data_IF_914238371118
#
_entry.id   IF_914238371118
#
_cell.length_a   1.000
_cell.length_b   1.000
_cell.length_c   1.000
_cell.angle_alpha   90.00
_cell.angle_beta   90.00
_cell.angle_gamma   90.00
#
_symmetry.space_group_name_H-M   'P 1'
#
loop_
_entity.id
_entity.type
_entity.pdbx_description
1 polymer ?
#
# COMPACT_ATOMS: atom_id res chain seq x y z
N UNK A 1 14.58 -19.84 14.17
CA UNK A 1 15.91 -19.47 13.50
C UNK A 1 16.26 -18.44 14.59
N UNK A 2 16.05 -17.26 14.97
CA UNK A 2 15.66 -16.19 15.70
C UNK A 2 16.25 -16.66 17.02
N UNK A 3 15.16 -17.21 17.40
CA UNK A 3 15.20 -17.71 19.12
C UNK A 3 16.52 -18.57 19.40
N UNK A 4 17.05 -19.61 18.22
CA UNK A 4 18.42 -20.29 18.65
C UNK A 4 19.73 -19.22 18.43
N UNK A 5 19.38 -18.48 18.29
CA UNK A 5 20.50 -17.36 17.99
C UNK A 5 20.76 -16.42 19.44
N UNK A 6 18.82 -16.10 20.05
CA UNK A 6 19.19 -15.74 21.13
C UNK A 6 19.41 -16.61 21.97
N UNK A 7 19.55 -17.52 22.01
CA UNK A 7 19.13 -18.45 23.29
C UNK A 7 17.79 -19.00 23.77
N UNK A 8 16.77 -18.22 23.64
CA UNK A 8 15.37 -17.77 24.24
C UNK A 8 14.92 -19.47 23.99
N UNK A 9 14.03 -20.30 25.20
CA UNK A 9 12.99 -21.08 25.61
C UNK A 9 12.04 -20.88 24.21
N UNK A 10 11.26 -21.60 23.23
CA UNK A 10 10.74 -21.91 22.33
C UNK A 10 9.53 -21.19 23.14
N UNK A 11 8.74 -21.82 24.10
CA UNK A 11 7.58 -21.37 25.12
C UNK A 11 7.59 -19.71 25.01
N UNK A 12 8.58 -19.29 25.46
CA UNK A 12 9.26 -16.94 26.07
C UNK A 12 8.37 -16.71 24.43
N UNK A 13 9.09 -17.50 23.35
CA UNK A 13 8.84 -16.43 22.12
C UNK A 13 7.52 -16.66 21.93
N UNK A 14 6.67 -17.30 22.00
CA UNK A 14 5.40 -17.83 21.44
C UNK A 14 4.27 -17.00 22.29
N UNK A 15 4.95 -16.99 23.55
CA UNK A 15 4.08 -16.44 24.49
C UNK A 15 4.54 -14.54 23.97
N UNK A 16 5.36 -14.37 23.75
CA UNK A 16 5.49 -12.87 23.47
C UNK A 16 4.88 -12.39 22.01
N UNK A 17 4.88 -13.52 21.05
CA UNK A 17 4.40 -13.48 19.61
C UNK A 17 2.84 -13.19 20.07
N UNK A 18 2.05 -14.14 20.77
CA UNK A 18 0.63 -13.90 21.26
C UNK A 18 0.60 -12.31 21.68
N UNK A 19 1.55 -12.44 22.34
CA UNK A 19 1.23 -10.85 23.41
C UNK A 19 1.35 -9.38 22.31
N UNK A 20 2.54 -9.87 21.36
CA UNK A 20 3.11 -8.47 20.68
C UNK A 20 1.44 -8.72 19.58
N UNK A 21 0.73 -9.56 19.04
CA UNK A 21 -0.11 -10.00 17.95
C UNK A 21 -1.41 -9.55 19.22
N UNK A 22 -1.68 -9.84 20.46
CA UNK A 22 -2.76 -9.06 20.89
C UNK A 22 -2.84 -7.47 20.91
N UNK A 23 -1.44 -6.95 21.74
CA UNK A 23 -1.54 -5.91 21.54
C UNK A 23 -1.57 -4.67 20.36
N UNK A 24 -0.81 -5.38 19.15
CA UNK A 24 -0.91 -4.53 17.81
C UNK A 24 -2.33 -4.81 17.34
N UNK A 25 -3.49 -6.23 17.29
CA UNK A 25 -4.54 -6.23 17.16
C UNK A 25 -5.56 -5.11 18.05
N UNK A 26 -4.95 -4.59 19.42
CA UNK A 26 -5.58 -3.52 20.07
C UNK A 26 -5.28 -2.77 19.87
N UNK A 27 -4.47 -1.91 19.52
CA UNK A 27 -3.73 -0.69 18.83
C UNK A 27 -4.02 -0.38 17.71
N UNK A 28 -3.94 -1.22 16.59
CA UNK A 28 -5.05 -1.55 15.20
C UNK A 28 -6.28 -0.62 15.45
N UNK A 29 -7.33 -1.85 16.13
CA UNK A 29 -8.39 -1.76 16.41
C UNK A 29 -8.96 -0.23 16.97
N UNK A 30 -8.22 0.01 17.92
CA UNK A 30 -8.10 2.04 18.60
C UNK A 30 -7.92 2.69 17.12
N UNK A 31 -6.94 2.54 16.31
CA UNK A 31 -6.70 3.59 15.38
C UNK A 31 -7.79 3.76 14.03
N UNK A 32 -8.11 2.39 13.94
CA UNK A 32 -9.38 2.21 12.98
C UNK A 32 -10.65 2.90 13.78
N UNK A 33 -10.61 2.93 14.75
CA UNK A 33 -11.59 3.50 15.58
C UNK A 33 -11.79 4.46 14.92
N UNK A 34 -10.54 5.71 15.93
CA UNK A 34 -10.21 7.30 15.38
C UNK A 34 -9.93 7.62 14.14
N UNK A 35 -9.58 6.86 13.21
CA UNK A 35 -9.87 7.60 11.88
C UNK A 35 -11.43 7.36 11.33
N UNK A 36 -12.01 6.46 11.55
CA UNK A 36 -13.91 6.25 11.11
C UNK A 36 -14.13 7.47 11.71
N UNK A 37 -13.78 8.33 13.28
CA UNK A 37 -14.65 9.34 13.52
C UNK A 37 -13.85 10.49 13.20
N UNK A 38 -12.61 10.43 12.38
CA UNK A 38 -12.12 11.88 12.20
C UNK A 38 -12.25 11.93 10.67
N UNK A 39 -12.41 10.91 9.76
CA UNK A 39 -12.66 11.18 8.45
C UNK A 39 -13.80 10.17 7.60
N UNK A 40 -14.01 9.49 8.52
CA UNK A 40 -14.87 8.29 7.99
C UNK A 40 -14.89 7.77 6.86
N UNK A 41 -15.41 6.56 6.70
CA UNK A 41 -14.92 5.53 5.51
C UNK A 41 -15.38 5.49 4.61
N UNK A 42 -16.79 6.20 4.52
CA UNK A 42 -18.04 6.63 3.72
C UNK A 42 -18.23 7.81 3.47
N UNK A 43 -18.43 8.67 2.22
CA UNK A 43 -18.72 9.60 1.77
C UNK A 43 -18.15 11.24 1.18
N UNK A 44 -18.51 12.08 1.05
CA UNK A 44 -17.03 12.72 0.20
C UNK A 44 -15.76 13.05 0.53
N UNK A 45 -15.36 12.87 1.89
CA UNK A 45 -14.55 13.02 2.65
C UNK A 45 -13.57 11.83 3.29
N UNK A 46 -14.18 10.51 2.98
CA UNK A 46 -13.53 9.95 3.73
C UNK A 46 -12.72 8.96 3.36
N UNK A 47 -11.95 8.24 4.12
CA UNK A 47 -10.92 7.69 3.53
C UNK A 47 -11.22 6.54 2.10
N UNK A 48 -11.43 6.81 1.23
CA UNK A 48 -11.71 5.82 0.17
C UNK A 48 -10.64 4.56 0.23
N UNK A 49 -11.03 3.43 0.45
CA UNK A 49 -10.49 2.42 0.22
C UNK A 49 -10.61 1.59 -1.00
N UNK A 50 -9.35 1.94 -2.03
CA UNK A 50 -10.35 1.02 -3.29
C UNK A 50 -10.20 -0.51 -3.21
N UNK A 51 -9.20 -0.58 -2.93
CA UNK A 51 -8.63 -2.08 -2.55
C UNK A 51 -9.61 -2.75 -1.72
N UNK A 52 -9.92 -2.48 -0.74
CA UNK A 52 -10.83 -2.68 0.49
C UNK A 52 -12.35 -2.79 -0.25
N UNK A 53 -13.01 -1.84 -0.75
CA UNK A 53 -14.51 -1.67 -1.15
C UNK A 53 -14.84 -2.94 -2.02
N UNK A 54 -14.07 -3.22 -3.43
CA UNK A 54 -14.35 -5.07 -3.78
C UNK A 54 -14.34 -6.36 -2.86
N UNK A 55 -13.49 -6.01 -2.10
CA UNK A 55 -13.02 -7.41 -1.00
C UNK A 55 -14.57 -7.43 -0.46
N UNK A 56 -14.86 -6.26 0.40
CA UNK A 56 -16.32 -6.43 1.20
C UNK A 56 -17.50 -6.30 0.27
N UNK A 57 -17.63 -6.13 -0.83
CA UNK A 57 -18.48 -6.18 -1.86
C UNK A 57 -18.74 -7.91 -2.28
N UNK A 58 -17.67 -8.66 -2.12
CA UNK A 58 -17.69 -10.20 -1.95
C UNK A 58 -17.95 -10.94 -0.50
N UNK A 59 -17.48 -10.03 0.02
CA UNK A 59 -17.87 -10.83 1.39
C UNK A 59 -19.63 -10.47 1.99
N UNK A 60 -20.27 -9.10 1.76
CA UNK A 60 -21.17 -9.04 1.95
C UNK A 60 -22.19 -9.93 1.61
N UNK A 61 -22.36 -10.06 0.59
CA UNK A 61 -23.14 -11.64 0.16
C UNK A 61 -23.12 -12.65 0.92
N UNK A 62 -21.67 -13.57 1.50
CA UNK A 62 -21.38 -14.53 2.17
C UNK A 62 -21.95 -14.19 3.33
N UNK A 63 -21.81 -12.90 4.08
CA UNK A 63 -22.27 -12.82 5.92
C UNK A 63 -24.18 -12.40 5.87
N UNK A 64 -24.57 -11.43 4.56
CA UNK A 64 -25.78 -11.27 4.81
C UNK A 64 -26.62 -12.30 4.29
N UNK A 65 -26.35 -13.59 3.73
CA UNK A 65 -26.86 -14.54 3.21
C UNK A 65 -28.06 -13.95 2.31
N UNK A 66 -27.28 -12.77 1.52
CA UNK A 66 -28.25 -12.97 -0.31
C UNK A 66 -27.10 -13.79 -1.10
N UNK A 67 -27.74 -14.19 -1.90
CA UNK A 67 -27.71 -14.90 -3.04
C UNK A 67 -26.29 -14.22 -3.60
N UNK A 68 -24.83 -14.98 -3.63
CA UNK A 68 -23.84 -14.68 -3.89
C UNK A 68 -24.32 -14.84 -5.55
N UNK A 69 -24.11 -13.06 -6.18
CA UNK A 69 -24.09 -13.09 -7.66
C UNK A 69 -22.62 -14.25 -8.37
N UNK A 70 -22.85 -15.49 -8.69
CA UNK A 70 -22.44 -16.86 -8.84
C UNK A 70 -21.62 -16.89 -10.85
N UNK A 71 -23.22 -16.24 -11.34
CA UNK A 71 -22.59 -15.96 -12.81
C UNK A 71 -21.77 -14.72 -13.00
N UNK A 72 -21.73 -13.54 -12.12
CA UNK A 72 -21.06 -12.92 -12.22
C UNK A 72 -19.14 -13.43 -11.96
N UNK A 73 -19.71 -14.07 -10.76
CA UNK A 73 -17.87 -14.91 -10.22
C UNK A 73 -17.71 -16.03 -12.03
N UNK A 74 -18.51 -16.65 -12.06
CA UNK A 74 -17.95 -17.66 -13.48
C UNK A 74 -17.59 -16.52 -14.55
N UNK A 75 -18.34 -15.20 -14.99
CA UNK A 75 -17.70 -14.44 -16.32
C UNK A 75 -16.25 -14.37 -15.82
N UNK A 76 -15.84 -13.66 -14.35
CA UNK A 76 -14.98 -13.37 -13.79
C UNK A 76 -13.62 -14.58 -14.11
N UNK A 77 -14.33 -15.62 -13.80
CA UNK A 77 -13.46 -16.88 -14.07
C UNK A 77 -12.95 -17.69 -15.49
N UNK A 78 -13.78 -16.88 -16.49
CA UNK A 78 -13.50 -17.22 -17.94
C UNK A 78 -12.59 -16.38 -18.06
N UNK A 79 -12.76 -14.59 -18.26
CA UNK A 79 -12.01 -13.83 -18.37
C UNK A 79 -10.30 -13.99 -18.08
N UNK A 80 -10.38 -14.86 -16.36
CA UNK A 80 -8.99 -14.91 -15.72
C UNK A 80 -8.23 -16.29 -16.79
N UNK A 81 -9.37 -17.12 -17.17
CA UNK A 81 -8.90 -18.34 -17.91
C UNK A 81 -8.48 -17.51 -19.22
N UNK A 82 -9.10 -16.67 -19.76
CA UNK A 82 -8.58 -16.43 -21.22
C UNK A 82 -7.02 -15.34 -21.25
N UNK A 83 -7.27 -14.37 -19.95
CA UNK A 83 -5.88 -13.93 -19.93
C UNK A 83 -4.87 -14.21 -19.35
N UNK A 84 -4.58 -15.65 -18.63
CA UNK A 84 -3.59 -16.93 -18.43
C UNK A 84 -3.20 -17.41 -19.70
N UNK A 85 -4.53 -17.65 -20.68
CA UNK A 85 -4.04 -18.22 -22.01
C UNK A 85 -2.45 -16.89 -22.56
N UNK A 86 -3.61 -16.04 -22.75
CA UNK A 86 -2.74 -14.44 -23.31
C UNK A 86 -1.09 -14.41 -22.33
N UNK A 87 -0.49 -15.46 -21.51
CA UNK A 87 0.05 -14.87 -20.33
C UNK A 87 -0.14 -13.78 -19.74
N UNK A 88 -0.88 -13.27 -19.61
CA UNK A 88 -1.27 -11.76 -18.97
C UNK A 88 -1.62 -11.85 -17.46
N UNK A 89 -1.26 -11.59 -16.34
CA UNK A 89 -1.11 -11.94 -15.20
C UNK A 89 -2.78 -11.27 -15.15
N UNK A 90 -3.35 -11.85 -14.52
CA UNK A 90 -5.53 -11.87 -14.43
C UNK A 90 -5.21 -11.08 -13.28
N UNK A 91 -4.75 -11.39 -11.98
CA UNK A 91 -4.69 -10.26 -10.59
C UNK A 91 -4.26 -9.06 -11.05
N UNK A 92 -3.06 -8.28 -12.30
CA UNK A 92 -2.66 -7.57 -12.14
C UNK A 92 -3.89 -6.57 -13.13
N UNK A 93 -4.29 -7.47 -13.71
CA UNK A 93 -4.97 -6.54 -14.80
C UNK A 93 -6.55 -6.55 -14.10
N UNK A 94 -7.15 -7.14 -13.37
CA UNK A 94 -8.32 -7.06 -12.60
C UNK A 94 -7.81 -5.85 -11.59
N UNK A 95 -6.80 -5.81 -10.82
CA UNK A 95 -6.50 -4.86 -9.77
C UNK A 95 -6.30 -3.08 -10.54
N UNK A 96 -5.89 -3.23 -11.83
CA UNK A 96 -5.79 -2.04 -12.67
C UNK A 96 -6.97 -1.19 -12.92
N UNK A 97 -8.00 -2.55 -13.02
CA UNK A 97 -9.29 -1.74 -13.52
C UNK A 97 -10.40 -1.09 -12.44
N UNK A 98 -9.61 -1.70 -10.94
CA UNK A 98 -10.76 -1.20 -9.87
C UNK A 98 -9.94 0.07 -9.03
N UNK A 99 -8.53 0.26 -9.55
CA UNK A 99 -7.96 1.47 -8.98
C UNK A 99 -8.09 3.00 -9.89
N UNK A 100 -8.36 3.58 -8.90
CA UNK A 100 -8.79 4.89 -9.86
C UNK A 100 -7.67 5.77 -10.38
N UNK A 101 -8.18 6.21 -11.39
CA UNK A 101 -6.93 6.99 -12.56
C UNK A 101 -5.58 8.07 -11.76
N UNK A 102 -6.30 8.15 -10.67
CA UNK A 102 -5.08 8.96 -9.75
C UNK A 102 -4.16 8.47 -8.78
N UNK A 103 -4.09 7.06 -8.56
CA UNK A 103 -3.57 6.06 -8.23
C UNK A 103 -3.14 5.10 -9.17
N UNK A 104 -3.25 5.21 -10.39
CA UNK A 104 -2.90 4.15 -11.27
C UNK A 104 -1.26 4.82 -12.05
N UNK A 105 -1.58 6.37 -12.42
CA UNK A 105 -0.39 6.72 -12.96
C UNK A 105 0.86 6.66 -11.96
N UNK A 106 0.94 7.16 -10.47
CA UNK A 106 2.07 6.71 -9.69
C UNK A 106 2.46 5.29 -9.36
N UNK A 107 1.48 4.22 -9.44
CA UNK A 107 1.76 2.76 -9.76
C UNK A 107 2.47 2.75 -11.06
N UNK A 108 2.09 3.39 -12.17
CA UNK A 108 2.84 3.03 -13.45
C UNK A 108 4.12 3.60 -13.06
N UNK A 109 4.10 5.09 -12.69
CA UNK A 109 5.61 5.21 -12.79
C UNK A 109 6.60 4.24 -11.93
N UNK A 110 6.00 3.66 -10.65
CA UNK A 110 6.44 3.25 -9.85
C UNK A 110 7.56 1.65 -10.49
N UNK A 111 5.55 0.99 -11.58
CA UNK A 111 6.87 -0.09 -12.38
C UNK A 111 7.81 0.49 -13.16
N UNK A 112 7.51 1.56 -14.07
CA UNK A 112 8.36 2.16 -14.80
C UNK A 112 9.93 2.54 -14.29
N UNK A 113 9.98 2.77 -12.90
CA UNK A 113 11.32 3.29 -12.36
C UNK A 113 11.76 1.65 -11.78
N UNK A 114 10.57 0.70 -11.08
CA UNK A 114 11.17 -0.59 -10.92
C UNK A 114 12.20 -0.85 -12.54
N UNK A 115 11.09 -1.33 -13.61
CA UNK A 115 12.12 -1.94 -14.66
C UNK A 115 13.37 -0.80 -15.04
N UNK A 116 13.77 0.59 -15.15
CA UNK A 116 14.73 1.38 -15.29
C UNK A 116 15.30 1.18 -14.28
N UNK A 117 15.81 0.47 -13.37
CA UNK A 117 16.72 0.55 -12.05
C UNK A 117 17.01 -0.90 -12.29
N UNK A 118 15.91 -2.15 -12.99
CA UNK A 118 16.48 -3.75 -12.85
C UNK A 118 17.12 -3.60 -14.25
N UNK A 119 16.84 -2.46 -15.49
CA UNK A 119 17.12 -3.44 -16.72
C UNK A 119 18.93 -2.85 -16.91
N UNK A 120 19.59 -1.65 -15.89
CA UNK A 120 20.93 -1.17 -16.85
C UNK A 120 22.47 -1.85 -16.62
N UNK A 121 22.00 -3.20 -15.67
CA UNK A 121 23.70 -3.50 -15.38
C UNK A 121 23.47 -5.01 -16.45
N UNK A 122 24.47 -5.34 -16.97
CA UNK A 122 24.38 -6.74 -17.46
C UNK A 122 24.54 -7.94 -16.41
N UNK A 123 25.01 -7.24 -15.37
CA UNK A 123 25.32 -7.93 -14.26
C UNK A 123 23.51 -8.91 -13.46
N UNK A 124 22.84 -9.27 -13.52
CA UNK A 124 21.96 -10.04 -13.40
C UNK A 124 21.82 -9.71 -11.52
N UNK A 125 22.93 -10.40 -10.56
CA UNK A 125 23.37 -10.04 -9.05
C UNK A 125 22.52 -8.27 -8.72
N UNK A 126 23.42 -8.14 -9.65
CA UNK A 126 23.61 -6.02 -9.09
C UNK A 126 22.00 -5.82 -9.37
N UNK A 127 21.23 -6.18 -10.88
CA UNK A 127 20.04 -5.54 -10.67
C UNK A 127 19.01 -5.99 -10.21
N UNK A 128 18.87 -7.08 -9.33
CA UNK A 128 18.09 -8.37 -8.47
C UNK A 128 18.72 -6.88 -6.69
N UNK A 129 19.95 -6.50 -6.80
CA UNK A 129 20.67 -5.61 -5.63
C UNK A 129 19.55 -4.30 -5.54
N UNK A 130 19.56 -4.21 -6.67
CA UNK A 130 19.28 -2.60 -6.89
C UNK A 130 17.39 -2.59 -6.65
N UNK A 131 16.78 -3.50 -7.40
CA UNK A 131 15.72 -3.72 -7.17
C UNK A 131 15.15 -4.25 -5.95
N UNK A 132 15.76 -4.51 -5.00
CA UNK A 132 15.76 -5.40 -3.31
C UNK A 132 15.46 -3.90 -2.77
N UNK A 133 16.84 -3.00 -2.97
CA UNK A 133 16.36 -1.50 -2.55
C UNK A 133 16.14 -0.80 -2.66
N UNK A 134 15.42 -0.46 -4.27
CA UNK A 134 14.65 0.20 -4.09
C UNK A 134 13.08 -0.40 -3.62
N UNK A 135 12.75 -1.70 -3.46
CA UNK A 135 11.58 -2.20 -3.03
C UNK A 135 11.51 -1.62 -1.60
N UNK A 136 12.87 -1.67 -0.78
CA UNK A 136 12.72 -1.01 0.26
C UNK A 136 12.76 0.36 0.70
N UNK A 137 12.83 0.78 -0.22
CA UNK A 137 12.76 2.68 -0.40
C UNK A 137 11.37 2.69 -0.44
N UNK A 138 10.60 2.15 -1.04
CA UNK A 138 9.42 1.75 -1.23
C UNK A 138 8.55 1.66 -0.11
N UNK A 139 8.72 0.60 0.31
CA UNK A 139 7.99 0.37 1.40
C UNK A 139 8.41 1.09 2.62
N UNK A 140 9.44 1.77 2.96
CA UNK A 140 9.61 3.11 4.26
C UNK A 140 8.52 3.97 3.49
N UNK A 141 8.78 4.58 2.17
CA UNK A 141 7.99 5.49 1.88
C UNK A 141 6.01 5.44 2.21
N UNK A 142 5.96 4.26 2.03
CA UNK A 142 4.35 3.83 1.94
C UNK A 142 4.00 3.71 3.56
N UNK A 143 5.41 3.01 4.31
CA UNK A 143 4.88 3.08 5.66
C UNK A 143 5.13 4.51 6.29
N UNK A 144 6.12 5.28 6.38
CA UNK A 144 6.41 6.62 6.89
C UNK A 144 4.91 7.68 6.41
N UNK A 145 4.27 7.42 4.58
CA UNK A 145 3.09 8.01 4.78
C UNK A 145 2.01 8.04 5.58
N UNK A 146 1.96 6.61 5.81
CA UNK A 146 0.89 6.12 6.68
C UNK A 146 0.64 6.30 8.04
N UNK A 147 2.66 6.26 8.56
CA UNK A 147 2.48 6.60 10.03
C UNK A 147 2.09 8.26 10.82
N UNK A 148 2.23 9.36 9.31
CA UNK A 148 1.95 10.44 9.11
C UNK A 148 0.57 10.73 8.99
N UNK A 149 -0.12 9.98 8.31
CA UNK A 149 -1.47 9.74 8.43
C UNK A 149 -2.11 9.70 9.77
N UNK A 150 -1.73 8.79 10.31
CA UNK A 150 -2.33 8.50 11.74
C UNK A 150 -1.93 9.53 12.55
N UNK A 151 -1.17 10.47 12.56
CA UNK A 151 -0.46 11.29 13.62
C UNK A 151 -1.35 13.08 12.91
N UNK A 152 -1.53 12.88 11.84
CA UNK A 152 -2.24 14.08 11.61
C UNK A 152 -3.86 13.30 11.70
N UNK A 153 -4.13 12.37 11.72
CA UNK A 153 -5.79 12.19 12.10
C UNK A 153 -6.00 12.23 13.65
N UNK A 154 -4.75 12.27 14.38
CA UNK A 154 -4.90 12.47 15.89
C UNK A 154 -4.53 13.82 16.18
N UNK A 155 -3.91 14.47 15.56
CA UNK A 155 -3.76 15.76 16.19
C UNK A 155 -5.36 16.62 15.56
N UNK A 156 -5.89 16.28 14.93
CA UNK A 156 -6.92 16.72 14.31
C UNK A 156 -8.32 16.23 15.27
N UNK A 157 -8.32 14.77 15.62
CA UNK A 157 -8.62 14.47 16.47
C UNK A 157 -8.86 15.09 18.08
N UNK A 158 -7.27 15.55 18.30
CA UNK A 158 -7.48 16.42 19.32
C UNK A 158 -7.83 17.79 19.24
N UNK A 159 -8.60 18.36 17.92
CA UNK A 159 -8.98 19.29 17.91
C UNK A 159 -8.19 21.09 17.17
N UNK A 160 -7.28 20.42 16.95
CA UNK A 160 -6.48 21.52 16.01
C UNK A 160 -6.07 21.14 14.62
N UNK A 161 -6.84 21.67 13.73
CA UNK A 161 -7.33 21.52 12.70
C UNK A 161 -5.71 22.27 12.28
N UNK A 162 -4.43 21.46 12.01
CA UNK A 162 -3.29 22.18 11.15
C UNK A 162 -3.49 22.28 9.79
N UNK A 163 -4.83 21.36 8.80
CA UNK A 163 -4.73 21.72 7.77
C UNK A 163 -5.24 23.17 6.97
N UNK A 164 -4.72 23.78 6.65
CA UNK A 164 -4.90 24.71 5.80
C UNK A 164 -5.81 24.59 4.28
N UNK A 165 -6.98 24.55 4.18
CA UNK A 165 -7.37 24.33 3.14
C UNK A 165 -7.66 25.25 1.95
N UNK A 166 -7.34 26.52 2.30
CA UNK A 166 -7.57 27.36 0.82
C UNK A 166 -6.17 27.79 0.75
N UNK A 167 -5.25 26.83 1.10
CA UNK A 167 -3.50 26.88 0.58
C UNK A 167 -3.60 25.53 -0.16
N UNK A 168 -4.39 24.53 0.37
CA UNK A 168 -4.08 22.98 -0.45
C UNK A 168 -4.84 22.80 -1.72
N UNK A 169 -5.97 23.70 -1.98
CA UNK A 169 -6.52 24.28 -2.78
C UNK A 169 -5.56 25.12 -4.12
N UNK A 170 -4.70 25.89 -3.57
CA UNK A 170 -4.11 26.90 -4.12
C UNK A 170 -3.49 26.00 -5.45
N UNK A 171 -3.05 26.42 -6.60
CA UNK A 171 -1.99 26.51 -7.61
C UNK A 171 -0.60 26.25 -7.21
N UNK A 172 -0.08 27.18 -5.84
CA UNK A 172 0.71 26.68 -5.55
C UNK A 172 1.04 25.18 -4.78
N UNK A 173 0.12 24.72 -4.02
CA UNK A 173 0.47 23.42 -3.47
C UNK A 173 0.41 21.71 -4.41
N UNK A 174 -0.53 22.46 -5.90
CA UNK A 174 -0.01 21.85 -6.85
C UNK A 174 1.21 21.71 -7.59
N UNK A 175 1.80 22.49 -7.55
CA UNK A 175 3.25 22.46 -8.37
C UNK A 175 4.37 22.28 -6.99
N UNK A 176 4.49 22.54 -5.80
CA UNK A 176 4.62 22.35 -4.77
C UNK A 176 4.63 20.57 -4.37
N UNK A 177 3.34 19.93 -5.02
CA UNK A 177 3.05 18.26 -4.52
C UNK A 177 3.95 17.51 -5.57
N UNK A 178 3.98 18.33 -7.23
CA UNK A 178 4.36 18.04 -8.20
C UNK A 178 5.99 17.92 -8.22
N UNK A 179 6.14 18.69 -7.84
CA UNK A 179 8.24 19.07 -7.64
C UNK A 179 8.31 18.29 -6.83
N UNK A 180 7.57 17.69 -5.19
CA UNK A 180 7.93 16.54 -4.36
C UNK A 180 8.03 15.32 -4.84
N UNK A 181 7.05 15.08 -5.67
CA UNK A 181 6.73 14.04 -6.39
C UNK A 181 8.28 13.23 -6.76
N UNK A 182 8.17 14.43 -8.01
CA UNK A 182 9.27 14.52 -9.32
C UNK A 182 10.74 13.84 -7.91
N UNK A 183 11.06 14.84 -6.98
CA UNK A 183 12.04 14.82 -6.18
C UNK A 183 12.22 13.10 -5.64
N UNK A 184 10.70 12.75 -5.04
CA UNK A 184 11.07 12.00 -4.68
C UNK A 184 10.98 10.78 -5.54
N UNK A 185 10.63 10.67 -6.72
CA UNK A 185 11.06 9.42 -7.97
C UNK A 185 12.40 9.58 -7.81
N UNK A 186 13.06 10.52 -8.63
CA UNK A 186 14.65 11.27 -8.23
C UNK A 186 15.64 10.04 -7.42
N UNK A 187 14.92 10.61 -6.32
CA UNK A 187 16.04 10.20 -4.97
C UNK A 187 15.43 8.56 -5.16
N UNK A 188 14.26 7.95 -5.15
CA UNK A 188 14.02 6.52 -5.39
C UNK A 188 15.34 5.93 -6.81
N UNK A 189 14.57 6.46 -7.76
CA UNK A 189 16.30 5.98 -8.62
C UNK A 189 17.82 6.29 -8.53
N UNK A 190 17.86 7.44 -7.62
CA UNK A 190 19.44 7.55 -7.48
C UNK A 190 19.93 6.62 -6.03
N UNK A 191 19.13 6.08 -5.23
CA UNK A 191 19.62 5.76 -4.01
C UNK A 191 19.76 3.96 -4.33
N UNK A 192 18.36 3.66 -4.82
CA UNK A 192 18.53 2.20 -5.92
C UNK A 192 19.76 1.96 -6.46
N UNK A 193 20.22 2.79 -7.10
CA UNK A 193 20.99 2.47 -8.25
C UNK A 193 22.57 2.86 -7.68
N UNK A 194 22.59 3.38 -6.25
CA UNK A 194 24.04 3.11 -5.21
C UNK A 194 24.35 1.70 -4.55
N UNK A 195 23.46 0.80 -4.90
CA UNK A 195 23.28 -0.60 -4.12
C UNK A 195 24.42 -0.88 -5.24
N UNK A 196 25.73 -1.80 -4.70
CA UNK A 196 26.98 -2.11 -4.89
C UNK A 196 26.71 -3.75 -4.47
N UNK A 197 27.16 -4.48 -5.23
CA UNK A 197 27.70 -5.65 -4.75
C UNK A 197 29.04 -5.78 -3.46
N UNK A 198 28.56 -5.99 -2.45
CA UNK A 198 29.59 -6.74 -1.76
C UNK A 198 29.49 -8.38 -0.98
#
# INVERSE_FOLDING_TARGET
KIGYWIGTTPRKQEAWKFLGTLVSAATVGGVIMILNKTYGFTGPDALVAPQANPMAAVIDPLMSGTGAPWGLYGVGAVIALVLTFLKVPALAFALGMFIPFELNIPLLIGGAISWYVSSRSRDAALNTARKDRGTLLASGFIAGGALMGVVSAAIKFAGADLMNEAWAASNGAQWLAVAMYVVLCGYLVWDSKRAKMN
#
